data_IF_705487769670
#
_entry.id   IF_705487769670
#
_cell.length_a   1.000
_cell.length_b   1.000
_cell.length_c   1.000
_cell.angle_alpha   90.00
_cell.angle_beta   90.00
_cell.angle_gamma   90.00
#
_symmetry.space_group_name_H-M   'P 1'
#
loop_
_entity.id
_entity.type
_entity.pdbx_description
1 polymer ?
#
# COMPACT_ATOMS: atom_id res chain seq x y z
N UNK A 1 -5.41 15.09 19.01
CA UNK A 1 -6.17 15.62 17.35
C UNK A 1 -6.13 14.45 16.34
N UNK A 2 -6.75 14.27 15.58
CA UNK A 2 -7.00 13.32 14.38
C UNK A 2 -7.03 13.70 13.55
N UNK A 3 -6.22 12.87 12.28
CA UNK A 3 -6.21 13.26 11.02
C UNK A 3 -7.93 13.07 10.44
N UNK A 4 -7.66 13.63 9.54
CA UNK A 4 -8.86 12.86 8.47
C UNK A 4 -8.32 13.00 6.79
N UNK A 5 -8.79 11.76 6.33
CA UNK A 5 -8.68 11.84 4.41
C UNK A 5 -9.86 11.83 4.19
N UNK A 6 -10.87 12.51 3.74
CA UNK A 6 -12.35 12.65 3.31
C UNK A 6 -11.92 12.63 1.45
N UNK A 7 -12.55 11.78 1.18
CA UNK A 7 -12.82 11.34 0.11
C UNK A 7 -14.26 10.66 -0.64
N UNK A 8 -14.59 11.22 -1.98
CA UNK A 8 -15.67 11.37 -2.90
C UNK A 8 -15.23 10.97 -4.30
N UNK A 9 -16.22 10.19 -4.81
CA UNK A 9 -15.73 9.76 -6.13
C UNK A 9 -17.26 9.70 -7.01
N UNK A 10 -17.38 10.54 -8.33
CA UNK A 10 -18.43 10.78 -9.22
C UNK A 10 -17.77 10.00 -10.26
N UNK A 11 -19.38 10.38 -11.22
CA UNK A 11 -18.57 9.70 -12.35
C UNK A 11 -17.96 11.13 -13.27
N UNK A 12 -16.89 11.26 -13.76
CA UNK A 12 -16.76 12.71 -14.55
C UNK A 12 -17.32 12.07 -16.27
N UNK A 13 -18.56 12.90 -16.38
CA UNK A 13 -19.75 12.94 -17.34
C UNK A 13 -19.51 13.72 -18.69
N UNK A 14 -18.02 13.92 -19.04
CA UNK A 14 -17.40 14.69 -20.16
C UNK A 14 -16.29 13.46 -20.43
N UNK A 15 -15.67 12.83 -19.38
CA UNK A 15 -14.26 12.30 -20.05
C UNK A 15 -14.64 10.55 -19.82
N UNK A 16 -15.90 10.27 -19.47
CA UNK A 16 -16.07 9.10 -18.83
C UNK A 16 -15.20 7.97 -18.02
N UNK A 17 -14.33 8.91 -17.01
CA UNK A 17 -13.46 8.96 -16.13
C UNK A 17 -14.01 9.01 -14.87
N UNK A 18 -13.73 7.89 -13.82
CA UNK A 18 -14.43 8.41 -12.45
C UNK A 18 -12.96 9.85 -11.86
N UNK A 19 -13.88 10.32 -11.31
CA UNK A 19 -13.33 12.18 -10.61
C UNK A 19 -13.20 11.55 -9.02
N UNK A 20 -11.99 11.54 -8.52
CA UNK A 20 -11.85 11.19 -7.13
C UNK A 20 -11.52 12.68 -6.45
N UNK A 21 -12.57 13.21 -5.83
CA UNK A 21 -11.63 14.56 -4.95
C UNK A 21 -11.83 13.96 -3.55
N UNK A 22 -10.37 14.20 -3.28
CA UNK A 22 -9.92 13.87 -1.86
C UNK A 22 -9.58 15.46 -0.57
N UNK A 23 -9.84 15.26 -0.21
CA UNK A 23 -9.64 16.39 1.58
C UNK A 23 -8.48 15.78 2.15
N UNK A 24 -7.55 16.90 3.03
CA UNK A 24 -6.54 15.82 4.14
C UNK A 24 -6.19 16.53 4.59
N UNK A 25 -6.56 16.85 5.59
CA UNK A 25 -6.92 17.43 7.24
C UNK A 25 -5.35 17.01 8.04
N UNK A 26 -4.49 17.94 8.29
CA UNK A 26 -3.85 17.22 10.04
C UNK A 26 -4.27 18.36 10.89
N UNK A 27 -3.26 18.13 12.50
CA UNK A 27 -3.63 18.79 12.83
C UNK A 27 -2.68 20.21 13.05
N UNK A 28 -3.59 20.75 13.72
CA UNK A 28 -2.82 22.89 13.19
C UNK A 28 -2.51 23.05 11.73
N UNK A 29 -2.64 22.43 10.91
CA UNK A 29 -2.50 22.74 9.06
C UNK A 29 -3.93 22.89 8.98
N UNK A 30 -3.89 24.07 7.60
CA UNK A 30 -5.13 24.02 6.61
C UNK A 30 -4.78 22.82 5.90
N UNK A 31 -6.74 22.47 5.78
CA UNK A 31 -7.25 21.47 5.42
C UNK A 31 -6.76 21.71 3.35
N UNK A 32 -6.55 20.44 2.64
CA UNK A 32 -6.07 20.60 1.25
C UNK A 32 -7.12 19.61 0.36
N UNK A 33 -7.46 20.33 -0.61
CA UNK A 33 -8.22 19.92 -1.85
C UNK A 33 -7.78 19.58 -2.69
N UNK A 34 -7.81 18.36 -3.15
CA UNK A 34 -7.04 17.81 -5.07
C UNK A 34 -8.57 16.93 -5.59
N UNK A 35 -7.70 16.53 -6.81
CA UNK A 35 -8.40 15.74 -7.57
C UNK A 35 -7.60 15.15 -8.10
N UNK A 36 -8.25 13.67 -8.93
CA UNK A 36 -7.79 12.31 -9.27
C UNK A 36 -8.40 12.28 -10.16
N UNK A 37 -8.05 12.07 -11.29
CA UNK A 37 -8.96 11.58 -12.71
C UNK A 37 -8.46 9.76 -12.68
N UNK A 38 -9.46 9.04 -12.16
CA UNK A 38 -9.05 7.38 -12.63
C UNK A 38 -9.70 7.03 -14.05
N UNK A 39 -8.81 6.62 -14.87
CA UNK A 39 -9.19 5.91 -15.68
C UNK A 39 -9.61 4.25 -15.85
N UNK A 40 -10.84 3.78 -15.60
CA UNK A 40 -11.61 2.55 -15.74
C UNK A 40 -12.30 1.87 -16.95
N UNK A 41 -11.67 0.49 -17.32
CA UNK A 41 -12.41 0.05 -18.54
C UNK A 41 -13.48 -0.38 -18.25
N UNK A 42 -14.40 -0.03 -17.52
CA UNK A 42 -15.66 -0.36 -17.66
C UNK A 42 -16.59 0.87 -16.83
N UNK A 43 -17.78 1.19 -17.56
CA UNK A 43 -18.99 2.14 -17.17
C UNK A 43 -19.52 2.36 -15.71
N UNK A 44 -18.75 3.40 -15.30
CA UNK A 44 -19.86 4.18 -14.18
C UNK A 44 -20.72 3.34 -13.13
N UNK A 45 -20.38 1.94 -13.02
CA UNK A 45 -20.77 0.93 -11.68
C UNK A 45 -20.18 1.55 -10.32
N UNK A 46 -21.06 1.10 -9.43
CA UNK A 46 -20.60 1.00 -7.45
C UNK A 46 -18.83 0.54 -7.47
N UNK A 47 -18.87 -0.16 -8.09
CA UNK A 47 -17.82 -1.19 -7.79
C UNK A 47 -16.75 -0.08 -9.21
N UNK A 48 -16.60 0.58 -9.66
CA UNK A 48 -16.09 1.27 -10.81
C UNK A 48 -15.51 2.56 -9.24
N UNK A 49 -16.26 3.17 -8.90
CA UNK A 49 -16.59 4.47 -8.04
C UNK A 49 -15.34 4.03 -6.58
N UNK A 50 -15.88 2.56 -6.20
CA UNK A 50 -14.93 1.81 -5.13
C UNK A 50 -13.47 1.36 -5.41
N UNK A 51 -13.05 0.93 -6.77
CA UNK A 51 -11.97 0.87 -7.42
C UNK A 51 -10.59 2.00 -7.79
N UNK A 52 -11.62 3.35 -8.16
CA UNK A 52 -11.25 4.57 -7.85
C UNK A 52 -10.37 5.16 -7.39
N UNK A 53 -11.65 5.18 -5.88
CA UNK A 53 -11.22 5.85 -4.16
C UNK A 53 -9.71 4.42 -3.92
N UNK A 54 -9.96 3.37 -4.00
CA UNK A 54 -8.76 2.50 -3.46
C UNK A 54 -7.51 2.51 -4.12
N UNK A 55 -7.99 3.47 -5.43
CA UNK A 55 -6.57 3.65 -5.97
C UNK A 55 -6.14 4.55 -6.03
N UNK A 56 -7.01 5.69 -5.67
CA UNK A 56 -6.54 7.24 -5.00
C UNK A 56 -6.31 7.06 -3.73
N UNK A 57 -6.76 6.61 -2.90
CA UNK A 57 -6.39 6.25 -1.61
C UNK A 57 -4.68 5.29 -1.36
N UNK A 58 -4.52 4.46 -2.31
CA UNK A 58 -3.13 3.65 -2.33
C UNK A 58 -2.14 4.99 -3.02
N UNK A 59 -2.47 5.60 -4.12
CA UNK A 59 -1.78 6.46 -4.53
C UNK A 59 -1.51 7.71 -3.46
N UNK A 60 -2.21 8.07 -2.62
CA UNK A 60 -1.67 9.04 -1.79
C UNK A 60 -1.22 8.39 -0.53
N UNK A 61 -1.20 7.32 0.07
CA UNK A 61 -0.27 6.82 1.11
C UNK A 61 0.50 6.12 0.73
N UNK A 62 1.02 5.86 -0.52
CA UNK A 62 1.94 4.66 -0.91
C UNK A 62 3.10 5.33 -1.70
N UNK A 63 2.73 6.22 -2.79
CA UNK A 63 3.12 6.93 -3.74
C UNK A 63 3.35 8.53 -3.60
N UNK A 64 2.51 9.19 -2.53
CA UNK A 64 2.54 10.89 -2.85
C UNK A 64 3.65 11.04 -1.27
N UNK A 65 4.38 11.91 -1.20
CA UNK A 65 5.13 12.33 0.09
C UNK A 65 4.16 13.05 0.88
N UNK A 66 2.76 12.76 0.88
CA UNK A 66 2.07 13.98 1.29
C UNK A 66 1.74 13.31 3.05
N UNK A 67 2.10 12.06 3.48
CA UNK A 67 1.69 11.49 5.11
C UNK A 67 3.20 10.82 5.15
N UNK A 68 3.83 11.58 6.65
CA UNK A 68 4.60 10.22 6.99
C UNK A 68 4.10 9.10 7.52
N UNK A 69 4.34 8.02 7.20
CA UNK A 69 3.88 6.85 7.17
C UNK A 69 4.35 6.35 9.10
N UNK A 70 4.74 7.19 9.37
CA UNK A 70 5.02 7.00 11.02
C UNK A 70 3.21 7.42 11.81
N UNK A 71 2.80 8.01 10.68
CA UNK A 71 1.70 9.00 11.47
C UNK A 71 0.63 8.47 10.99
N UNK A 72 0.34 7.43 10.07
CA UNK A 72 -0.97 6.98 9.74
C UNK A 72 -1.83 6.10 10.88
N UNK A 73 -1.11 5.22 11.64
CA UNK A 73 -2.16 4.98 13.00
C UNK A 73 -3.21 6.04 13.86
N UNK A 74 -4.39 6.38 13.26
CA UNK A 74 -5.05 7.19 13.99
C UNK A 74 -5.78 8.29 12.89
N UNK A 75 -5.81 8.00 11.69
CA UNK A 75 -6.48 8.57 10.85
C UNK A 75 -7.80 8.21 10.51
N UNK A 76 -8.78 9.26 10.37
CA UNK A 76 -9.98 9.07 9.94
C UNK A 76 -9.91 8.94 8.50
N UNK A 77 -10.58 7.82 7.98
CA UNK A 77 -10.72 7.66 6.76
C UNK A 77 -12.35 7.52 6.23
N UNK A 78 -12.66 8.86 5.19
CA UNK A 78 -13.89 9.05 4.92
C UNK A 78 -14.16 8.13 3.47
N UNK A 79 -14.83 7.53 3.10
CA UNK A 79 -15.09 6.87 1.81
C UNK A 79 -16.55 7.17 1.01
N UNK A 80 -16.84 7.67 -0.27
CA UNK A 80 -18.07 7.21 -0.84
C UNK A 80 -18.53 5.82 -1.07
N UNK A 81 -17.83 4.59 -0.88
CA UNK A 81 -18.86 3.47 -0.70
C UNK A 81 -18.52 2.29 0.32
N UNK A 82 -19.62 1.51 0.35
CA UNK A 82 -19.62 0.46 1.43
C UNK A 82 -18.28 -0.21 1.18
N UNK A 83 -18.10 -0.18 -0.23
CA UNK A 83 -17.23 -1.43 -1.12
C UNK A 83 -16.20 -1.17 -0.86
N UNK A 84 -15.21 0.32 -0.63
CA UNK A 84 -14.08 0.65 -0.52
C UNK A 84 -13.90 0.00 0.95
N UNK A 85 -14.81 -0.14 1.72
CA UNK A 85 -14.55 -0.49 3.42
C UNK A 85 -14.59 -2.12 3.15
N UNK A 86 -15.37 -2.74 2.93
CA UNK A 86 -15.72 -4.00 2.28
C UNK A 86 -14.17 -4.80 1.68
N UNK A 87 -13.67 -3.98 0.90
CA UNK A 87 -12.40 -4.51 -0.05
C UNK A 87 -11.12 -4.06 0.68
N UNK A 88 -10.20 -3.16 1.65
CA UNK A 88 -9.86 -2.85 3.10
C UNK A 88 -10.40 -4.25 3.47
N UNK A 89 -11.01 -4.48 3.81
CA UNK A 89 -11.64 -5.94 5.17
C UNK A 89 -11.17 -7.08 4.32
N UNK A 90 -10.93 -7.62 3.52
CA UNK A 90 -10.79 -8.63 2.25
C UNK A 90 -12.41 -8.97 2.59
N UNK A 91 -13.91 -8.29 2.32
CA UNK A 91 -14.91 -8.56 2.28
C UNK A 91 -15.53 -8.31 1.14
N UNK A 92 -15.26 -8.04 0.38
CA UNK A 92 -15.82 -8.00 -1.27
C UNK A 92 -16.23 -9.26 -1.65
N UNK A 93 -17.57 -9.16 -2.61
CA UNK A 93 -17.65 -10.45 -3.59
C UNK A 93 -16.33 -9.77 -4.82
N UNK A 94 -15.96 -9.10 -4.96
CA UNK A 94 -15.18 -8.91 -6.21
C UNK A 94 -13.65 -8.72 -5.69
N UNK A 95 -12.94 -9.55 -6.65
CA UNK A 95 -11.42 -10.04 -6.12
C UNK A 95 -10.68 -8.92 -6.72
N UNK A 96 -11.17 -8.42 -7.39
CA UNK A 96 -10.15 -6.95 -7.51
C UNK A 96 -9.87 -5.58 -6.24
N UNK A 97 -11.38 -5.32 -6.14
CA UNK A 97 -11.85 -4.66 -4.98
C UNK A 97 -11.19 -5.32 -3.46
N UNK A 98 -10.74 -6.58 -3.31
CA UNK A 98 -10.41 -6.98 -1.96
C UNK A 98 -9.00 -6.92 -2.58
N UNK A 99 -8.20 -6.82 -3.69
CA UNK A 99 -6.76 -6.63 -3.83
C UNK A 99 -6.61 -5.38 -3.78
N UNK A 100 -7.26 -4.68 -4.19
CA UNK A 100 -6.86 -2.90 -4.06
C UNK A 100 -6.40 -2.95 -2.48
N UNK A 101 -7.71 -3.17 -2.04
CA UNK A 101 -8.08 -3.02 -0.73
C UNK A 101 -6.91 -3.53 0.57
N UNK A 102 -6.23 -4.74 -0.10
CA UNK A 102 -5.54 -5.38 0.70
C UNK A 102 -4.18 -4.76 1.22
N UNK A 103 -3.81 -4.16 -0.13
CA UNK A 103 -2.42 -3.49 0.18
C UNK A 103 -2.21 -2.74 1.57
N UNK A 104 -3.80 -1.75 1.64
CA UNK A 104 -4.35 -0.66 2.50
C UNK A 104 -4.23 -0.89 3.50
N UNK A 105 -5.08 -2.33 3.97
CA UNK A 105 -5.00 -2.84 5.40
C UNK A 105 -3.85 -2.68 6.12
N UNK A 106 -2.69 -3.02 5.41
CA UNK A 106 -1.54 -3.23 6.16
C UNK A 106 -1.30 -1.62 6.98
N UNK A 107 -1.42 -0.93 6.35
CA UNK A 107 -1.18 0.74 6.57
C UNK A 107 -1.90 1.29 7.28
N UNK A 108 -3.19 1.10 7.02
CA UNK A 108 -4.60 2.10 8.17
C UNK A 108 -4.97 1.19 8.68
N UNK A 109 -4.05 -0.35 9.61
CA UNK A 109 -4.74 -1.31 10.29
C UNK A 109 -5.23 -0.36 12.08
N UNK A 110 -4.67 1.02 12.07
CA UNK A 110 -5.74 1.65 13.43
C UNK A 110 -6.29 2.60 12.84
N UNK A 111 -6.59 2.88 11.48
CA UNK A 111 -7.26 4.05 11.23
C UNK A 111 -8.85 3.39 11.12
N UNK A 112 -10.34 4.78 11.09
CA UNK A 112 -11.30 4.53 11.25
C UNK A 112 -11.77 5.16 9.89
N UNK A 113 -12.19 3.39 9.38
CA UNK A 113 -13.01 3.57 8.11
C UNK A 113 -14.32 3.80 7.88
N UNK A 114 -14.95 5.19 8.04
CA UNK A 114 -16.14 5.64 7.40
C UNK A 114 -16.58 5.59 6.13
N UNK A 115 -17.94 5.66 6.10
CA UNK A 115 -18.53 5.42 4.47
C UNK A 115 -19.53 6.67 4.63
N UNK A 116 -19.60 7.59 3.13
CA UNK A 116 -20.42 9.01 3.49
C UNK A 116 -20.58 8.76 1.88
N UNK A 117 -22.37 8.31 1.95
CA UNK A 117 -22.69 7.92 0.48
C UNK A 117 -23.22 9.70 -0.54
N UNK A 118 -23.38 10.38 0.28
CA UNK A 118 -23.41 11.92 -0.24
C UNK A 118 -22.15 12.84 -0.81
N UNK A 119 -22.30 13.82 -1.22
CA UNK A 119 -21.82 14.47 -1.75
C UNK A 119 -21.16 15.54 -0.79
N UNK A 120 -20.14 15.56 -0.24
CA UNK A 120 -19.47 16.41 0.60
C UNK A 120 -19.11 17.63 0.12
N UNK A 121 -20.05 19.26 0.92
CA UNK A 121 -20.21 20.31 0.53
C UNK A 121 -18.43 21.18 -0.17
N UNK A 122 -17.63 20.30 0.29
CA UNK A 122 -16.25 20.56 -0.31
C UNK A 122 -15.70 20.40 -1.60
N UNK A 123 -16.55 19.24 -2.07
CA UNK A 123 -17.13 18.61 -3.45
C UNK A 123 -17.02 19.60 -4.48
N UNK A 124 -16.31 19.53 -5.67
CA UNK A 124 -16.95 20.43 -6.31
C UNK A 124 -16.49 19.88 -7.97
N UNK A 125 -17.32 19.21 -8.43
CA UNK A 125 -16.92 18.29 -10.08
C UNK A 125 -16.57 19.44 -11.07
N UNK A 126 -16.68 20.95 -11.20
CA UNK A 126 -15.90 21.92 -11.61
C UNK A 126 -14.60 21.84 -11.70
N UNK A 127 -14.03 21.59 -12.98
CA UNK A 127 -12.10 21.83 -13.49
C UNK A 127 -11.81 22.12 -12.95
N UNK A 128 -11.14 21.65 -11.99
CA UNK A 128 -9.75 22.05 -10.94
C UNK A 128 -8.64 21.42 -11.91
N UNK A 129 -7.54 21.62 -12.11
CA UNK A 129 -6.04 20.85 -12.04
C UNK A 129 -6.02 19.38 -11.50
N UNK A 130 -6.47 18.14 -12.02
CA UNK A 130 -6.23 17.13 -11.58
C UNK A 130 -5.26 16.03 -12.26
N UNK A 131 -5.00 15.31 -11.40
CA UNK A 131 -3.71 14.54 -11.71
C UNK A 131 -4.14 13.08 -12.16
N UNK A 132 -4.21 12.87 -13.48
CA UNK A 132 -4.58 11.59 -13.95
C UNK A 132 -3.89 10.46 -13.37
N UNK A 133 -4.47 9.62 -12.80
CA UNK A 133 -3.84 8.39 -12.81
C UNK A 133 -4.55 7.47 -13.30
N UNK A 134 -3.81 6.92 -13.99
CA UNK A 134 -3.95 5.12 -14.65
C UNK A 134 -3.64 4.24 -13.86
N UNK A 135 -4.59 3.13 -14.02
CA UNK A 135 -4.40 1.96 -13.62
C UNK A 135 -3.15 1.55 -14.29
N UNK A 136 -2.09 1.75 -13.73
CA UNK A 136 -0.77 0.45 -14.42
C UNK A 136 -0.58 -0.57 -13.02
N UNK A 137 0.59 -1.27 -13.26
CA UNK A 137 0.59 -2.58 -12.68
C UNK A 137 1.20 -2.05 -11.11
N UNK A 138 1.48 -0.68 -10.99
CA UNK A 138 2.31 0.36 -10.01
C UNK A 138 1.37 0.13 -8.53
N UNK A 139 -0.10 -0.23 -9.06
CA UNK A 139 -1.08 -0.40 -7.80
C UNK A 139 -1.68 -2.01 -7.66
N UNK A 140 -0.75 -2.73 -7.90
CA UNK A 140 -0.71 -4.05 -8.26
C UNK A 140 0.05 -5.29 -7.81
N UNK A 141 1.22 -4.25 -7.84
CA UNK A 141 2.76 -4.77 -7.09
C UNK A 141 3.30 -4.09 -5.96
N UNK A 142 1.99 -3.17 -5.10
CA UNK A 142 2.50 -1.89 -4.17
C UNK A 142 3.72 -2.61 -3.49
N UNK A 143 4.29 -1.35 -3.33
CA UNK A 143 5.77 -1.58 -2.70
C UNK A 143 5.01 -0.49 -1.32
N UNK A 144 5.26 -1.69 -0.66
CA UNK A 144 5.00 -0.34 1.06
C UNK A 144 6.11 0.19 1.63
N UNK A 145 6.68 1.66 1.71
CA UNK A 145 7.92 2.04 2.30
C UNK A 145 8.21 1.60 3.70
N UNK A 146 9.12 1.36 4.09
CA UNK A 146 9.54 1.13 5.52
C UNK A 146 10.74 1.93 5.60
N UNK A 147 11.52 1.71 7.12
CA UNK A 147 12.78 2.16 7.44
C UNK A 147 13.10 0.64 8.39
N UNK A 148 14.44 0.18 8.07
CA UNK A 148 14.99 -0.91 8.67
C UNK A 148 16.53 -0.63 8.90
N UNK A 149 17.59 -1.07 9.19
CA UNK A 149 18.44 -1.26 10.09
C UNK A 149 19.50 -0.71 8.55
N UNK A 150 19.01 -1.20 7.06
CA UNK A 150 19.72 -0.74 5.98
C UNK A 150 19.51 0.69 5.65
N UNK A 151 18.48 1.66 6.19
CA UNK A 151 17.76 2.83 5.85
C UNK A 151 16.15 2.49 5.14
N UNK A 152 16.23 3.82 4.66
CA UNK A 152 14.78 3.70 4.12
C UNK A 152 14.60 2.72 2.75
N UNK A 153 13.53 1.81 2.61
CA UNK A 153 13.36 0.69 1.62
C UNK A 153 11.77 0.77 0.97
N UNK A 154 11.63 -0.20 0.20
CA UNK A 154 10.63 -0.66 0.12
C UNK A 154 9.88 -2.17 0.36
N UNK A 155 8.91 -2.61 0.72
CA UNK A 155 8.60 -3.47 1.08
C UNK A 155 7.42 -4.43 -0.01
N UNK A 156 7.52 -4.82 -1.28
CA UNK A 156 6.53 -5.66 -1.91
C UNK A 156 5.23 -6.13 -1.13
N UNK A 157 4.21 -6.14 -1.42
CA UNK A 157 3.08 -6.43 -1.00
C UNK A 157 3.44 -8.44 -0.66
N UNK A 158 3.89 -8.89 -1.99
CA UNK A 158 4.11 -10.55 -1.96
C UNK A 158 4.79 -10.32 -0.73
N UNK A 159 6.18 -9.87 -0.08
CA UNK A 159 6.61 -10.41 0.81
C UNK A 159 6.21 -10.19 1.90
N UNK A 160 4.84 -9.49 2.28
CA UNK A 160 4.17 -9.69 3.83
C UNK A 160 3.45 -11.07 3.41
N UNK A 161 2.67 -11.10 2.69
CA UNK A 161 1.64 -12.56 2.25
C UNK A 161 2.66 -14.01 2.96
N UNK A 162 3.71 -13.68 2.12
CA UNK A 162 4.62 -14.56 2.00
C UNK A 162 5.45 -14.70 3.23
N UNK A 163 5.82 -13.67 4.32
CA UNK A 163 6.07 -13.53 5.69
C UNK A 163 4.99 -13.93 6.56
N UNK A 164 4.09 -13.57 6.08
CA UNK A 164 2.88 -14.06 7.32
C UNK A 164 2.03 -15.56 6.92
N UNK A 165 2.65 -15.98 6.16
CA UNK A 165 2.40 -17.34 5.45
C UNK A 165 3.48 -18.45 6.25
N UNK A 166 4.49 -17.85 6.35
CA UNK A 166 5.60 -18.72 7.12
C UNK A 166 6.06 -18.18 8.63
N UNK A 167 5.09 -17.29 9.03
CA UNK A 167 5.44 -16.65 10.44
C UNK A 167 4.71 -17.58 11.31
N UNK A 168 4.95 -18.27 12.08
CA UNK A 168 4.26 -19.23 13.09
C UNK A 168 2.81 -18.63 13.75
N UNK A 169 2.96 -17.16 14.01
CA UNK A 169 2.32 -16.47 15.24
C UNK A 169 1.14 -15.96 13.84
N UNK A 170 1.14 -16.29 12.91
CA UNK A 170 0.27 -15.49 11.83
C UNK A 170 -0.25 -14.19 12.42
N UNK A 171 0.98 -13.23 12.02
CA UNK A 171 0.68 -11.83 12.79
C UNK A 171 -0.69 -11.15 12.46
N UNK A 172 -0.92 -10.48 13.17
CA UNK A 172 -2.59 -9.69 13.03
C UNK A 172 -2.14 -8.10 11.63
N UNK A 173 -0.41 -8.09 12.27
CA UNK A 173 -0.06 -6.94 11.47
C UNK A 173 1.47 -7.13 11.17
N UNK A 174 1.20 -8.17 9.69
CA UNK A 174 2.53 -8.47 8.89
C UNK A 174 3.28 -7.58 8.51
N UNK A 175 3.32 -6.44 8.39
CA UNK A 175 3.87 -5.13 8.14
C UNK A 175 4.70 -4.75 9.24
N UNK A 176 4.20 -4.47 10.38
CA UNK A 176 5.03 -3.80 11.78
C UNK A 176 5.74 -4.96 12.19
N UNK A 177 5.40 -6.13 11.99
CA UNK A 177 6.11 -7.01 12.64
C UNK A 177 7.22 -7.26 11.96
N UNK A 178 6.89 -7.50 10.23
CA UNK A 178 7.93 -7.55 9.53
C UNK A 178 9.35 -6.42 9.54
N UNK A 179 8.61 -5.36 10.09
CA UNK A 179 9.39 -4.32 9.75
C UNK A 179 10.04 -3.88 11.34
N UNK A 180 9.88 -4.45 12.50
CA UNK A 180 10.63 -4.91 14.15
C UNK A 180 11.64 -6.00 13.70
N UNK A 181 11.46 -6.65 13.11
CA UNK A 181 12.36 -7.94 12.63
C UNK A 181 13.49 -6.85 11.72
N UNK A 182 13.47 -6.95 10.49
CA UNK A 182 14.59 -5.97 9.36
C UNK A 182 14.81 -4.27 10.94
N UNK A 183 14.49 -4.43 11.58
CA UNK A 183 15.53 -3.00 12.61
C UNK A 183 15.75 -3.75 13.61
N UNK A 184 15.99 -4.92 13.62
CA UNK A 184 17.38 -5.62 14.27
C UNK A 184 17.89 -5.63 14.05
N UNK A 185 19.32 -5.59 14.39
CA UNK A 185 20.95 -6.19 13.72
C UNK A 185 21.05 -6.74 12.53
N UNK A 186 20.98 -6.33 11.42
CA UNK A 186 21.21 -7.50 10.25
C UNK A 186 22.71 -7.61 9.99
N UNK A 187 22.43 -9.04 9.32
CA UNK A 187 24.06 -9.62 8.92
C UNK A 187 23.68 -10.22 7.55
N UNK A 188 24.95 -9.91 6.69
CA UNK A 188 24.97 -10.33 5.57
C UNK A 188 24.95 -12.09 5.35
N UNK A 189 23.86 -12.39 4.72
CA UNK A 189 23.80 -14.11 4.17
C UNK A 189 24.19 -14.30 3.33
N UNK A 190 25.43 -15.43 3.65
CA UNK A 190 25.79 -16.24 2.53
C UNK A 190 24.77 -17.31 2.35
N UNK A 191 24.37 -17.36 0.30
CA UNK A 191 23.95 -18.11 -0.01
C UNK A 191 23.94 -19.04 -0.82
N UNK A 192 23.56 -20.57 -1.08
CA UNK A 192 24.67 -20.91 -2.29
C UNK A 192 24.33 -20.04 -3.35
N UNK A 193 25.48 -20.89 -4.25
CA UNK A 193 25.35 -19.94 -5.34
C UNK A 193 24.83 -20.66 -6.79
N UNK A 194 24.13 -21.49 -6.77
CA UNK A 194 22.53 -21.52 -7.44
C UNK A 194 21.77 -21.19 -7.01
N UNK A 195 21.35 -20.63 -5.96
CA UNK A 195 20.35 -19.83 -5.05
C UNK A 195 20.86 -18.19 -5.60
N UNK A 196 22.02 -17.93 -5.22
CA UNK A 196 22.39 -16.40 -5.80
C UNK A 196 22.42 -16.84 -7.28
N UNK A 197 22.69 -16.95 -8.14
CA UNK A 197 22.48 -16.77 -9.77
C UNK A 197 21.35 -17.20 -10.01
N UNK A 198 20.26 -18.06 -9.47
CA UNK A 198 18.66 -17.63 -9.58
C UNK A 198 18.27 -16.61 -9.40
N UNK A 199 18.57 -16.48 -7.99
CA UNK A 199 17.91 -14.82 -7.38
C UNK A 199 18.36 -13.73 -8.25
N UNK A 200 19.54 -13.62 -8.23
CA UNK A 200 20.23 -12.72 -9.42
C UNK A 200 19.49 -12.41 -11.23
N UNK A 201 18.99 -13.59 -11.71
CA UNK A 201 18.16 -14.17 -12.95
C UNK A 201 16.92 -13.18 -12.77
N UNK A 202 15.99 -13.97 -11.30
CA UNK A 202 15.05 -12.92 -11.23
C UNK A 202 14.75 -11.46 -10.83
N UNK A 203 15.79 -10.83 -9.71
CA UNK A 203 15.49 -9.43 -9.47
C UNK A 203 16.89 -8.99 -9.82
N UNK A 204 17.94 -9.16 -10.24
CA UNK A 204 18.84 -8.11 -10.86
C UNK A 204 20.22 -8.21 -9.75
N UNK A 205 20.35 -7.09 -9.64
CA UNK A 205 21.44 -6.84 -8.69
C UNK A 205 20.51 -7.10 -7.46
N UNK A 206 21.70 -7.86 -6.50
CA UNK A 206 20.74 -7.96 -5.23
C UNK A 206 21.61 -8.25 -3.78
N UNK A 207 20.90 -7.79 -2.29
CA UNK A 207 21.86 -8.02 -1.48
C UNK A 207 20.49 -9.32 -0.10
N UNK A 208 21.70 -10.06 0.43
CA UNK A 208 21.35 -11.06 1.00
C UNK A 208 21.30 -10.97 2.60
N UNK A 209 20.23 -10.76 3.40
CA UNK A 209 20.61 -10.31 5.26
C UNK A 209 19.54 -10.65 5.81
N UNK A 210 19.85 -11.32 7.01
CA UNK A 210 19.26 -12.52 7.66
C UNK A 210 19.41 -11.53 9.53
N UNK A 211 18.69 -12.01 10.27
CA UNK A 211 18.94 -11.64 11.77
C UNK A 211 19.97 -13.06 12.20
N UNK A 212 20.40 -12.28 13.31
CA UNK A 212 20.86 -13.11 14.25
C UNK A 212 19.94 -13.98 14.64
N UNK A 213 20.33 -15.58 14.80
CA UNK A 213 19.82 -16.47 15.50
C UNK A 213 18.70 -16.84 15.15
N UNK A 214 17.99 -16.22 13.91
CA UNK A 214 17.10 -16.80 12.94
C UNK A 214 17.48 -17.38 11.04
N UNK A 215 16.01 -18.03 11.30
CA UNK A 215 16.10 -19.07 9.92
C UNK A 215 15.80 -18.16 9.40
N UNK A 216 15.07 -16.63 9.17
CA UNK A 216 14.73 -15.47 8.19
C UNK A 216 15.84 -15.30 7.16
N UNK A 217 15.90 -15.43 5.87
CA UNK A 217 16.63 -14.57 5.51
C UNK A 217 15.85 -13.81 3.97
N UNK A 218 16.44 -12.33 3.90
CA UNK A 218 15.87 -11.16 3.61
C UNK A 218 16.78 -11.21 2.11
N UNK A 219 15.85 -11.00 0.89
CA UNK A 219 16.35 -10.80 0.01
C UNK A 219 16.03 -9.29 -1.04
N UNK A 220 17.04 -8.31 -1.13
CA UNK A 220 16.55 -6.49 -1.48
C UNK A 220 17.39 -6.73 -2.97
N UNK A 221 16.21 -6.27 -3.96
CA UNK A 221 17.08 -5.76 -5.24
C UNK A 221 17.76 -4.36 -5.10
N UNK A 222 18.48 -4.00 -5.36
CA UNK A 222 19.21 -2.60 -5.04
C UNK A 222 19.22 -1.95 -6.76
N UNK A 223 19.09 -2.38 -7.50
CA UNK A 223 18.94 -2.16 -9.10
C UNK A 223 18.42 -0.84 -8.70
N UNK A 224 17.47 0.05 -7.94
CA UNK A 224 16.16 0.55 -7.82
C UNK A 224 16.79 1.57 -6.93
N UNK A 225 16.61 3.27 -7.18
CA UNK A 225 16.70 4.42 -6.00
C UNK A 225 16.82 3.99 -5.03
N UNK A 226 15.96 3.08 -4.20
CA UNK A 226 15.72 2.63 -3.24
C UNK A 226 15.50 1.06 -2.87
N UNK A 227 16.62 0.38 -2.45
CA UNK A 227 16.25 -0.33 -2.24
C UNK A 227 14.66 -1.39 -1.44
N UNK A 228 14.72 -2.23 -2.44
CA UNK A 228 13.15 -3.41 -2.73
C UNK A 228 13.60 -4.91 -1.62
N UNK A 229 12.65 -4.64 -0.91
CA UNK A 229 12.26 -6.21 -0.20
C UNK A 229 11.63 -6.55 -1.14
N UNK A 230 11.75 -8.25 -1.88
CA UNK A 230 11.49 -8.51 -3.14
C UNK A 230 10.89 -10.16 -2.43
N UNK A 231 11.98 -10.33 -1.70
CA UNK A 231 11.36 -11.80 -1.00
C UNK A 231 11.36 -12.04 0.31
N UNK A 232 11.10 -12.82 1.63
CA UNK A 232 11.58 -13.60 2.42
C UNK A 232 11.56 -15.01 2.01
N UNK A 233 12.34 -15.93 3.24
CA UNK A 233 11.99 -17.07 3.73
C UNK A 233 12.43 -17.67 4.76
N UNK A 234 12.39 -18.42 5.27
CA UNK A 234 13.01 -19.10 6.71
C UNK A 234 14.30 -20.33 5.28
N UNK A 235 15.04 -20.11 5.60
CA UNK A 235 16.24 -21.46 5.59
C UNK A 235 15.70 -22.51 6.41
N UNK A 236 15.66 -23.69 5.66
CA UNK A 236 15.91 -24.70 5.70
C UNK A 236 17.02 -25.00 6.77
N UNK A 237 16.67 -25.33 8.19
CA UNK A 237 17.97 -25.80 9.04
C UNK A 237 18.55 -27.20 8.45
N UNK A 238 19.61 -27.00 7.79
CA UNK A 238 20.28 -27.85 7.91
C UNK A 238 20.53 -28.33 10.25
N UNK A 239 19.52 -29.24 9.99
CA UNK A 239 19.54 -29.73 11.12
C UNK A 239 20.50 -31.61 10.46
#
# INVERSE_FOLDING_TARGET
MTRSIDMFATTDTADQNILVGYRLTQPGHTSFIRYAKVSLESRGDEHNKARAELITLQHILLHCDLFDYAELPRTNITVSTGQCKKGIQNRSGKEQINRLGGSLRMVIDTSKILVRNQAPAWFKESTMSSNQLSMSGLYFNTHLPATCALGSIRISSNVLDRFKALSKDRPTNPLKSLNRLLNSSLIRANLPDHVVKHKRRLYGASEYWSVPNSDWIFIFATDKKEPVLVTCYKAEGNR
#
